data_IF_392592883933
#
_entry.id   IF_392592883933
#
_cell.length_a   1.000
_cell.length_b   1.000
_cell.length_c   1.000
_cell.angle_alpha   90.00
_cell.angle_beta   90.00
_cell.angle_gamma   90.00
#
_symmetry.space_group_name_H-M   'P 1'
#
loop_
_entity.id
_entity.type
_entity.pdbx_description
1 polymer ?
#
# COMPACT_ATOMS: atom_id res chain seq x y z
N UNK A 1 -38.79 -3.49 5.93
CA UNK A 1 -38.80 -3.83 4.78
C UNK A 1 -38.09 -2.46 4.32
N UNK A 2 -40.12 -1.50 4.21
CA UNK A 2 -40.41 -0.44 3.44
C UNK A 2 -39.42 0.68 3.19
N UNK A 3 -38.31 1.07 4.28
CA UNK A 3 -37.87 1.71 4.46
C UNK A 3 -36.61 1.32 3.39
N UNK A 4 -36.39 0.22 3.58
CA UNK A 4 -34.91 0.05 2.79
C UNK A 4 -35.45 -0.58 1.23
N UNK A 5 -36.81 -0.80 0.77
CA UNK A 5 -37.20 -1.15 -1.04
C UNK A 5 -36.41 -0.21 -1.69
N UNK A 6 -36.33 1.07 -1.26
CA UNK A 6 -36.09 1.99 -2.51
C UNK A 6 -34.36 1.33 -3.09
N UNK A 7 -33.90 0.93 -2.29
CA UNK A 7 -32.21 0.36 -2.48
C UNK A 7 -32.48 -0.61 -2.72
N UNK A 8 -33.53 -2.09 -2.69
CA UNK A 8 -33.36 -3.48 -3.07
C UNK A 8 -34.20 -3.41 -4.38
N UNK A 9 -34.14 -2.67 -5.20
CA UNK A 9 -34.90 -2.48 -6.65
C UNK A 9 -34.52 -4.08 -7.77
N UNK A 10 -33.79 -4.65 -7.56
CA UNK A 10 -33.12 -6.18 -8.76
C UNK A 10 -33.66 -7.01 -7.81
N UNK A 11 -33.27 -6.75 -6.14
CA UNK A 11 -33.01 -8.75 -6.02
C UNK A 11 -33.09 -8.22 -4.51
N UNK A 12 -34.02 -8.58 -3.01
CA UNK A 12 -33.67 -8.63 -2.11
C UNK A 12 -32.35 -8.78 -1.42
N UNK A 13 -32.26 -7.26 -1.22
CA UNK A 13 -30.63 -7.71 -0.42
C UNK A 13 -31.25 -7.22 1.28
N UNK A 14 -31.97 -7.76 1.84
CA UNK A 14 -32.52 -7.44 2.66
C UNK A 14 -32.60 -8.92 3.68
N UNK A 15 -31.52 -9.37 4.55
CA UNK A 15 -31.32 -10.63 5.28
C UNK A 15 -31.60 -10.59 6.38
N UNK A 16 -32.88 -10.81 7.30
CA UNK A 16 -32.78 -10.78 8.27
C UNK A 16 -32.52 -11.77 9.30
N UNK A 17 -32.01 -11.60 10.18
CA UNK A 17 -31.70 -12.66 11.38
C UNK A 17 -31.27 -12.01 12.97
N UNK A 18 -30.66 -13.03 13.49
CA UNK A 18 -30.54 -12.59 14.83
C UNK A 18 -29.25 -11.44 15.15
N UNK A 19 -29.61 -10.66 16.30
CA UNK A 19 -28.28 -9.66 16.73
C UNK A 19 -26.83 -10.27 16.56
N UNK A 20 -26.39 -11.16 17.47
CA UNK A 20 -25.18 -12.23 17.02
C UNK A 20 -24.79 -12.17 15.63
N UNK A 21 -25.88 -12.64 15.04
CA UNK A 21 -25.60 -13.74 13.66
C UNK A 21 -25.39 -12.28 12.74
N UNK A 22 -26.04 -11.30 12.79
CA UNK A 22 -25.68 -9.92 11.91
C UNK A 22 -24.62 -9.26 12.41
N UNK A 23 -24.05 -9.22 13.63
CA UNK A 23 -22.69 -8.60 13.87
C UNK A 23 -21.51 -9.56 13.37
N UNK A 24 -21.53 -10.84 13.56
CA UNK A 24 -20.78 -11.41 13.35
C UNK A 24 -20.89 -11.66 11.81
N UNK A 25 -22.19 -11.29 11.24
CA UNK A 25 -21.60 -11.41 9.58
C UNK A 25 -21.14 -10.22 8.81
N UNK A 26 -20.86 -9.21 9.66
CA UNK A 26 -20.11 -8.35 9.32
C UNK A 26 -18.42 -8.07 10.07
N UNK A 27 -17.96 -8.78 10.91
CA UNK A 27 -16.50 -9.04 11.04
C UNK A 27 -16.45 -10.27 10.16
N UNK A 28 -17.61 -11.13 9.72
CA UNK A 28 -16.76 -11.92 9.23
C UNK A 28 -16.08 -11.60 7.97
N UNK A 29 -17.08 -10.64 7.47
CA UNK A 29 -17.25 -10.00 5.89
C UNK A 29 -15.64 -8.97 5.59
N UNK A 30 -15.94 -8.79 6.91
CA UNK A 30 -14.54 -7.64 6.62
C UNK A 30 -13.15 -8.51 6.89
N UNK A 31 -13.27 -9.34 7.90
CA UNK A 31 -11.95 -10.36 7.93
C UNK A 31 -11.66 -11.63 6.71
N UNK A 32 -12.77 -11.78 5.95
CA UNK A 32 -12.56 -12.49 4.65
C UNK A 32 -11.88 -11.37 3.58
N UNK A 33 -12.38 -10.03 3.68
CA UNK A 33 -11.48 -9.06 2.69
C UNK A 33 -10.26 -8.88 3.12
N UNK A 34 -9.72 -8.98 4.07
CA UNK A 34 -8.44 -8.73 4.91
C UNK A 34 -7.89 -9.76 4.43
N UNK A 35 -8.17 -10.97 4.37
CA UNK A 35 -7.79 -11.95 4.25
C UNK A 35 -7.13 -12.68 3.09
N UNK A 36 -7.77 -12.16 1.85
CA UNK A 36 -7.31 -11.81 0.22
C UNK A 36 -6.66 -11.17 0.50
N UNK A 37 -6.88 -9.97 0.83
CA UNK A 37 -5.28 -9.14 0.54
C UNK A 37 -4.05 -9.18 1.44
N UNK A 38 -4.33 -9.94 2.29
CA UNK A 38 -3.49 -10.67 2.91
C UNK A 38 -2.48 -11.48 1.65
N UNK A 39 -3.23 -12.55 1.68
CA UNK A 39 -3.26 -13.77 0.81
C UNK A 39 -1.99 -13.17 -0.35
N UNK A 40 -2.84 -12.58 -1.01
CA UNK A 40 -2.40 -12.00 -2.48
C UNK A 40 -1.01 -11.49 -1.94
N UNK A 41 -1.12 -10.46 -0.79
CA UNK A 41 0.45 -9.63 -0.77
C UNK A 41 1.51 -10.77 -0.19
N UNK A 42 0.84 -11.92 0.73
CA UNK A 42 2.12 -12.70 1.11
C UNK A 42 2.68 -13.78 -0.10
N UNK A 43 1.53 -14.29 -1.11
CA UNK A 43 1.98 -14.62 -2.86
C UNK A 43 2.80 -13.77 -3.36
N UNK A 44 2.13 -12.18 -3.68
CA UNK A 44 3.65 -11.34 -4.33
C UNK A 44 4.95 -11.59 -3.65
N UNK A 45 5.24 -11.65 -2.63
CA UNK A 45 6.52 -11.93 -1.76
C UNK A 45 7.05 -13.37 -2.24
N UNK A 46 6.35 -14.21 -2.38
CA UNK A 46 6.87 -15.06 -3.05
C UNK A 46 7.32 -15.10 -4.20
N UNK A 47 6.69 -14.73 -5.36
CA UNK A 47 6.43 -14.38 -6.64
C UNK A 47 8.22 -13.19 -6.82
N UNK A 48 8.25 -12.45 -6.09
CA UNK A 48 10.00 -12.14 -6.04
C UNK A 48 11.33 -12.87 -5.87
N UNK A 49 10.86 -13.91 -5.02
CA UNK A 49 11.84 -14.78 -4.49
C UNK A 49 11.89 -15.96 -5.74
N UNK A 50 11.04 -16.42 -6.66
CA UNK A 50 11.07 -17.39 -7.09
C UNK A 50 10.91 -16.81 -8.62
N UNK A 51 10.99 -15.44 -9.08
CA UNK A 51 11.27 -14.83 -10.14
C UNK A 51 9.81 -14.85 -11.22
N UNK A 52 8.78 -15.15 -10.26
CA UNK A 52 7.31 -14.80 -10.79
C UNK A 52 6.76 -13.14 -11.05
N UNK A 53 5.53 -12.90 -11.72
CA UNK A 53 5.11 -11.59 -11.78
C UNK A 53 3.54 -12.09 -11.18
N UNK A 54 3.26 -11.14 -9.60
CA UNK A 54 1.99 -11.62 -9.23
C UNK A 54 1.21 -11.21 -10.30
N UNK A 55 1.06 -10.14 -10.83
CA UNK A 55 0.21 -9.21 -12.12
C UNK A 55 -0.38 -10.63 -12.69
N UNK A 56 0.57 -11.41 -13.08
CA UNK A 56 0.27 -12.12 -14.16
C UNK A 56 -0.65 -13.76 -13.61
N UNK A 57 -0.45 -13.91 -11.87
CA UNK A 57 -0.42 -14.72 -11.07
C UNK A 57 -2.39 -14.09 -10.27
N UNK A 58 -2.28 -12.95 -10.93
CA UNK A 58 -3.56 -12.65 -10.26
C UNK A 58 -4.65 -12.50 -11.77
N UNK A 59 -4.03 -12.48 -12.20
CA UNK A 59 -5.07 -12.49 -13.78
C UNK A 59 -5.48 -13.85 -13.87
N UNK A 60 -4.35 -14.88 -13.62
CA UNK A 60 -4.84 -16.34 -13.78
C UNK A 60 -5.70 -16.53 -12.57
N UNK A 61 -5.46 -16.64 -10.91
CA UNK A 61 -6.38 -17.18 -10.03
C UNK A 61 -7.53 -16.09 -10.19
N UNK A 62 -7.77 -14.63 -10.56
CA UNK A 62 -8.93 -14.06 -10.69
C UNK A 62 -10.04 -14.70 -11.43
N UNK A 63 -9.43 -15.44 -12.36
CA UNK A 63 -10.56 -15.57 -13.61
C UNK A 63 -11.07 -16.61 -13.21
N UNK A 64 -10.94 -17.11 -11.73
CA UNK A 64 -11.83 -18.88 -11.28
C UNK A 64 -12.77 -17.68 -10.58
N UNK A 65 -14.24 -17.88 -11.14
CA UNK A 65 -15.68 -17.32 -10.48
C UNK A 65 -15.49 -17.48 -8.91
N UNK A 66 -14.64 -18.57 -8.09
CA UNK A 66 -15.32 -19.12 -7.17
C UNK A 66 -13.85 -17.93 -6.01
N UNK A 67 -13.22 -17.25 -6.90
CA UNK A 67 -12.06 -16.06 -6.04
C UNK A 67 -12.44 -14.83 -6.73
N UNK A 68 -12.46 -14.50 -7.98
CA UNK A 68 -12.68 -13.38 -8.19
C UNK A 68 -11.70 -12.48 -8.44
N UNK A 69 -11.90 -11.54 -9.19
CA UNK A 69 -10.79 -9.95 -9.15
C UNK A 69 -10.75 -9.04 -8.52
N UNK A 70 -12.12 -9.28 -6.96
CA UNK A 70 -11.73 -7.80 -6.27
C UNK A 70 -10.92 -8.87 -4.92
N UNK A 71 -10.32 -7.53 -4.71
CA UNK A 71 -9.81 -7.85 -3.32
C UNK A 71 -8.57 -8.59 -3.45
N UNK A 72 -7.85 -8.97 -4.33
CA UNK A 72 -6.33 -9.55 -4.75
C UNK A 72 -5.33 -9.13 -5.59
N UNK A 73 -5.43 -7.52 -4.76
CA UNK A 73 -4.96 -6.04 -5.63
C UNK A 73 -3.51 -6.49 -4.80
N UNK A 74 -2.22 -6.91 -4.89
CA UNK A 74 -0.80 -6.56 -4.26
C UNK A 74 -0.67 -5.01 -3.96
N UNK A 75 -0.34 -5.15 -2.94
CA UNK A 75 0.22 -3.59 -2.27
C UNK A 75 0.65 -3.58 -1.03
N UNK A 76 0.68 -2.33 -0.10
CA UNK A 76 1.43 -2.29 1.22
C UNK A 76 0.47 -2.87 2.18
N UNK A 77 -0.45 -3.88 1.54
CA UNK A 77 -1.54 -4.03 2.60
C UNK A 77 -2.84 -3.22 3.40
N UNK A 78 -3.54 -3.31 3.96
CA UNK A 78 -4.63 -2.93 3.65
C UNK A 78 -4.55 -1.59 5.50
N UNK A 79 -5.14 -0.24 5.55
CA UNK A 79 -4.92 0.27 6.34
C UNK A 79 -6.90 0.85 7.19
N UNK A 80 -7.09 1.83 7.37
CA UNK A 80 -8.21 2.54 7.42
C UNK A 80 -9.25 1.80 8.83
N UNK A 81 -10.54 2.75 9.07
CA UNK A 81 -11.21 2.26 10.00
C UNK A 81 -11.49 0.90 10.30
N UNK A 82 -11.94 0.40 9.27
CA UNK A 82 -12.94 -1.11 9.20
C UNK A 82 -11.83 -1.88 9.23
N UNK A 83 -10.84 -2.53 8.55
CA UNK A 83 -10.59 -3.72 8.48
C UNK A 83 -9.28 -4.48 9.96
N UNK A 84 -8.73 -2.69 10.24
CA UNK A 84 -7.76 -3.34 11.26
C UNK A 84 -8.64 -3.71 12.53
N UNK A 85 -9.13 -2.50 12.53
CA UNK A 85 -10.17 -2.63 14.17
C UNK A 85 -11.12 -4.22 13.90
N UNK A 86 -11.61 -4.46 12.83
CA UNK A 86 -12.91 -5.75 12.82
C UNK A 86 -11.51 -6.69 12.94
N UNK A 87 -10.56 -7.13 12.21
CA UNK A 87 -9.63 -8.16 12.44
C UNK A 87 -9.59 -7.99 13.88
N UNK A 88 -8.86 -7.44 14.77
CA UNK A 88 -8.85 -7.26 15.89
C UNK A 88 -9.56 -7.67 16.90
N UNK A 89 -10.73 -7.07 16.38
CA UNK A 89 -12.16 -7.44 17.45
C UNK A 89 -12.57 -8.89 17.38
N UNK A 90 -12.71 -9.15 16.10
CA UNK A 90 -12.65 -10.91 15.93
C UNK A 90 -12.03 -11.69 16.54
N UNK A 91 -10.23 -11.13 16.62
CA UNK A 91 -9.50 -12.16 17.31
C UNK A 91 -10.33 -12.30 18.82
N UNK A 92 -9.91 -11.22 19.49
CA UNK A 92 -10.17 -10.32 20.58
C UNK A 92 -11.41 -11.31 20.92
N UNK A 93 -12.95 -11.42 20.58
CA UNK A 93 -13.77 -11.85 20.53
C UNK A 93 -13.66 -13.53 20.39
N UNK A 94 -13.24 -13.93 19.68
CA UNK A 94 -12.39 -15.53 19.87
C UNK A 94 -12.15 -16.27 21.42
N UNK A 95 -11.20 -15.54 21.32
CA UNK A 95 -10.22 -15.53 22.54
C UNK A 95 -11.12 -15.14 23.66
N UNK A 96 -11.87 -14.36 24.04
CA UNK A 96 -12.93 -14.02 25.10
C UNK A 96 -13.52 -15.43 25.45
N UNK A 97 -14.20 -15.96 24.28
CA UNK A 97 -15.25 -17.07 24.31
C UNK A 97 -14.16 -18.60 23.87
N UNK A 98 -12.85 -18.98 24.53
CA UNK A 98 -11.70 -19.84 24.53
C UNK A 98 -11.73 -20.83 23.12
N UNK A 99 -11.57 -19.81 21.90
CA UNK A 99 -11.19 -20.33 20.57
C UNK A 99 -9.91 -19.40 20.18
N UNK A 100 -9.09 -19.91 19.85
CA UNK A 100 -7.69 -19.33 19.26
C UNK A 100 -8.12 -18.97 17.83
N UNK A 101 -8.03 -18.33 17.16
CA UNK A 101 -8.32 -17.63 15.89
C UNK A 101 -7.51 -17.52 15.04
N UNK A 102 -6.66 -18.63 15.15
CA UNK A 102 -5.09 -18.87 14.18
C UNK A 102 -5.08 -18.34 12.29
N UNK A 103 -6.07 -18.37 11.63
CA UNK A 103 -6.00 -18.13 10.43
C UNK A 103 -6.21 -16.37 10.79
N UNK A 104 -6.75 -15.80 11.63
CA UNK A 104 -7.35 -14.46 11.26
C UNK A 104 -6.24 -13.52 11.99
N UNK A 105 -5.58 -14.56 13.39
CA UNK A 105 -4.37 -14.07 13.51
C UNK A 105 -3.28 -13.87 12.40
N UNK A 106 -3.33 -14.90 11.86
CA UNK A 106 -1.67 -14.60 10.88
C UNK A 106 -2.23 -13.73 9.95
N UNK A 107 -3.45 -13.46 9.68
CA UNK A 107 -3.97 -12.12 8.47
C UNK A 107 -3.25 -11.32 9.03
N UNK A 108 -3.41 -10.95 10.45
CA UNK A 108 -3.49 -9.76 11.05
C UNK A 108 -1.37 -9.44 10.96
N UNK A 109 -1.27 -10.25 11.33
CA UNK A 109 0.46 -10.39 11.09
C UNK A 109 1.46 -10.38 10.04
N UNK A 110 0.77 -10.80 8.90
CA UNK A 110 0.93 -10.68 7.33
C UNK A 110 0.45 -9.74 6.85
N UNK A 111 -0.61 -8.64 7.40
CA UNK A 111 -0.65 -7.23 6.98
C UNK A 111 -0.04 -6.11 7.50
N UNK A 112 0.54 -6.49 8.96
CA UNK A 112 1.73 -6.11 9.34
C UNK A 112 2.93 -5.69 8.99
N UNK A 113 3.45 -6.72 8.67
CA UNK A 113 4.59 -7.32 8.09
C UNK A 113 4.70 -6.46 6.40
N UNK A 114 3.48 -6.41 5.92
CA UNK A 114 3.43 -6.07 4.37
C UNK A 114 3.77 -4.59 4.64
N UNK A 115 3.42 -3.82 5.30
CA UNK A 115 3.59 -2.58 5.53
C UNK A 115 4.79 -2.27 5.44
N UNK A 116 6.14 -2.72 5.89
CA UNK A 116 7.19 -2.12 6.09
C UNK A 116 7.87 -3.05 4.81
N UNK A 117 7.18 -3.67 3.75
CA UNK A 117 8.13 -4.06 2.47
C UNK A 117 8.58 -2.97 2.03
N UNK A 118 7.96 -1.88 1.61
CA UNK A 118 8.41 -0.75 0.57
C UNK A 118 9.56 -0.31 1.47
N UNK A 119 9.52 0.35 2.72
CA UNK A 119 10.67 1.07 3.94
C UNK A 119 12.02 0.02 3.56
N UNK A 120 11.53 -1.63 3.40
CA UNK A 120 12.68 -2.75 3.55
C UNK A 120 13.71 -2.26 2.13
N UNK A 121 12.52 -1.98 1.31
CA UNK A 121 13.02 -2.09 -0.45
C UNK A 121 14.08 -0.99 -0.22
N UNK A 122 13.81 0.31 0.49
CA UNK A 122 14.41 1.50 0.17
C UNK A 122 15.84 1.70 0.65
N UNK A 123 15.52 1.10 1.75
CA UNK A 123 16.99 0.90 2.47
C UNK A 123 17.79 -0.26 2.05
N UNK A 124 17.20 -1.06 1.48
CA UNK A 124 18.02 -2.08 0.71
C UNK A 124 19.07 -1.68 -0.45
N UNK A 125 18.18 -1.08 -1.37
CA UNK A 125 18.78 0.10 -2.64
C UNK A 125 19.23 1.16 -2.17
N UNK A 126 19.45 1.61 -0.74
CA UNK A 126 20.79 2.62 -0.03
C UNK A 126 21.65 1.78 0.47
N UNK A 127 21.47 1.17 0.70
CA UNK A 127 22.60 0.05 1.62
C UNK A 127 23.90 0.69 1.09
N UNK A 128 23.90 0.09 -0.22
CA UNK A 128 24.88 -0.39 -1.01
C UNK A 128 25.31 0.85 -1.54
N UNK A 129 24.99 1.96 -0.94
CA UNK A 129 25.17 4.05 -1.73
C UNK A 129 25.35 4.93 -0.85
N UNK A 130 26.13 3.99 0.32
CA UNK A 130 25.63 4.81 2.25
C UNK A 130 24.78 5.49 2.47
N UNK A 131 23.80 4.45 3.08
CA UNK A 131 23.00 4.49 3.89
C UNK A 131 22.03 5.64 3.41
N UNK A 132 21.10 5.59 4.24
CA UNK A 132 19.95 6.40 4.69
C UNK A 132 19.92 7.88 4.98
N UNK A 133 21.07 8.33 6.01
CA UNK A 133 21.14 9.33 6.98
C UNK A 133 21.93 10.49 5.80
N UNK A 134 21.08 11.38 6.00
CA UNK A 134 20.88 12.89 5.25
C UNK A 134 20.35 12.65 4.01
N UNK A 135 19.71 11.15 3.61
CA UNK A 135 18.74 11.64 2.47
C UNK A 135 17.21 12.12 2.46
N UNK A 136 16.72 12.29 1.11
CA UNK A 136 15.72 12.83 0.96
C UNK A 136 14.83 11.96 0.26
N UNK A 137 13.61 11.33 0.66
CA UNK A 137 12.67 10.40 0.23
C UNK A 137 11.65 11.75 -0.33
N UNK A 138 10.98 11.68 -1.54
CA UNK A 138 9.69 12.16 -2.14
C UNK A 138 8.52 11.05 -1.57
N UNK A 139 7.71 11.44 -1.12
CA UNK A 139 6.81 10.12 -0.65
C UNK A 139 5.57 10.93 -1.51
N UNK A 140 4.75 9.88 -2.16
CA UNK A 140 3.51 10.57 -3.10
C UNK A 140 2.42 9.27 -2.24
N UNK A 141 1.48 10.27 -1.80
CA UNK A 141 0.45 9.27 -0.74
C UNK A 141 0.53 9.11 0.69
N UNK A 142 -0.31 9.43 1.25
CA UNK A 142 -0.64 9.50 2.73
C UNK A 142 -1.59 9.00 3.31
N UNK A 143 -2.61 8.83 2.64
CA UNK A 143 -4.02 8.03 3.33
C UNK A 143 -3.80 6.70 2.92
N UNK A 144 -4.73 5.92 3.70
CA UNK A 144 -4.67 4.31 3.27
C UNK A 144 -4.97 4.19 2.02
N UNK A 145 -6.43 4.77 1.27
CA UNK A 145 -6.41 4.57 -0.34
C UNK A 145 -6.83 5.85 -0.84
N UNK A 146 -6.69 5.83 -1.93
CA UNK A 146 -7.78 7.57 -2.50
C UNK A 146 -8.47 7.92 -2.14
N UNK A 147 -9.60 8.87 -2.16
CA UNK A 147 -10.50 8.98 -2.46
C UNK A 147 -10.86 9.47 -0.72
N UNK A 148 -9.79 9.89 0.03
CA UNK A 148 -10.39 10.14 1.54
C UNK A 148 -9.00 10.92 2.13
N UNK A 149 -9.38 11.35 2.94
CA UNK A 149 -8.38 11.71 4.21
C UNK A 149 -7.46 11.11 5.33
N UNK A 150 -8.13 9.81 5.13
CA UNK A 150 -8.08 8.84 6.35
C UNK A 150 -6.64 8.58 6.11
N UNK A 151 -5.82 8.76 7.43
CA UNK A 151 -4.37 7.91 7.69
C UNK A 151 -4.34 6.35 8.60
N UNK A 152 -5.22 6.50 9.16
CA UNK A 152 -5.42 5.57 9.86
C UNK A 152 -5.41 4.37 9.66
N UNK A 153 -3.54 3.88 10.55
CA UNK A 153 -3.32 2.44 10.26
C UNK A 153 -3.03 2.75 8.51
N UNK A 154 -2.19 3.25 7.92
CA UNK A 154 -1.83 3.45 7.05
C UNK A 154 -0.72 3.12 6.90
N UNK A 155 -0.11 2.49 5.62
CA UNK A 155 0.86 1.81 5.40
C UNK A 155 2.28 3.38 5.38
N UNK A 156 1.72 4.82 4.90
CA UNK A 156 2.68 5.65 4.57
C UNK A 156 2.83 6.10 6.16
N UNK A 157 2.40 5.95 7.34
CA UNK A 157 2.95 6.46 8.21
C UNK A 157 4.09 5.10 9.35
N UNK A 158 4.00 4.54 8.84
CA UNK A 158 4.99 3.19 9.29
C UNK A 158 6.35 3.42 7.97
N UNK A 159 6.42 3.86 6.85
CA UNK A 159 7.41 4.44 5.91
C UNK A 159 8.36 5.34 6.66
N UNK A 160 7.22 6.46 6.66
CA UNK A 160 7.70 7.11 7.97
C UNK A 160 8.83 7.39 8.97
N UNK A 161 8.25 6.41 9.59
CA UNK A 161 8.78 6.51 11.13
C UNK A 161 9.70 5.36 10.73
N UNK A 162 9.85 4.70 9.94
CA UNK A 162 10.93 3.91 9.74
C UNK A 162 12.50 4.50 9.09
N UNK A 163 12.20 4.93 8.14
CA UNK A 163 13.12 5.98 7.48
C UNK A 163 13.47 7.13 7.94
N UNK A 164 12.52 7.71 8.65
CA UNK A 164 13.09 8.76 9.48
C UNK A 164 14.13 8.85 10.75
N UNK A 165 13.19 7.44 11.57
CA UNK A 165 14.46 7.02 12.42
C UNK A 165 15.82 6.53 12.47
N UNK A 166 16.00 5.69 10.47
CA UNK A 166 17.29 5.77 10.39
C UNK A 166 17.96 7.09 8.88
N UNK A 167 17.70 8.14 9.55
CA UNK A 167 18.09 9.41 9.62
C UNK A 167 17.97 10.00 8.15
N UNK A 168 16.74 9.30 7.14
CA UNK A 168 16.04 9.97 6.15
C UNK A 168 15.18 11.45 6.34
N UNK A 169 15.20 12.24 5.20
CA UNK A 169 14.18 12.88 5.45
C UNK A 169 13.05 12.25 4.24
N UNK A 170 11.68 12.61 4.71
CA UNK A 170 10.71 12.61 4.03
C UNK A 170 10.03 14.05 3.42
N UNK A 171 9.90 14.13 2.26
CA UNK A 171 9.28 15.37 1.94
C UNK A 171 7.53 14.56 1.25
N UNK A 172 7.18 14.86 1.32
CA UNK A 172 5.67 14.18 1.50
C UNK A 172 3.78 14.98 0.71
N UNK A 173 3.57 14.20 -0.36
CA UNK A 173 1.97 15.06 -0.97
C UNK A 173 1.37 14.20 -1.06
N UNK A 174 -0.33 14.39 -0.61
CA UNK A 174 -1.05 14.15 -0.79
C UNK A 174 -2.55 14.58 -1.25
N UNK A 175 -2.86 14.66 -2.20
CA UNK A 175 -4.04 15.66 -2.83
C UNK A 175 -5.17 16.18 -1.73
N UNK A 176 -5.68 15.44 -0.50
CA UNK A 176 -6.43 15.22 0.51
C UNK A 176 -5.81 15.29 1.68
N UNK A 177 -4.78 14.31 1.94
CA UNK A 177 -4.70 13.94 3.46
C UNK A 177 -3.56 14.93 3.66
N UNK A 178 -3.03 16.11 2.96
CA UNK A 178 -2.05 17.18 3.77
C UNK A 178 -2.08 17.80 5.11
N UNK A 179 -3.47 18.30 5.05
CA UNK A 179 -4.00 18.97 6.56
C UNK A 179 -4.17 17.75 7.36
N UNK A 180 -4.71 16.83 7.22
CA UNK A 180 -4.25 15.85 8.59
C UNK A 180 -3.15 15.06 8.74
N UNK A 181 -2.18 14.96 7.92
CA UNK A 181 -0.62 14.83 7.97
C UNK A 181 -0.07 15.66 8.60
N UNK A 182 -0.60 17.23 8.34
CA UNK A 182 0.37 18.15 9.33
C UNK A 182 -0.08 18.11 10.64
N UNK A 183 -1.45 17.72 11.08
CA UNK A 183 -1.75 17.93 12.47
C UNK A 183 -1.52 16.52 13.02
N UNK A 184 -1.15 15.20 12.60
CA UNK A 184 -0.96 14.01 12.93
C UNK A 184 0.85 13.62 13.00
N UNK A 185 1.71 14.19 12.28
CA UNK A 185 3.05 14.40 12.66
C UNK A 185 3.40 15.87 13.13
N UNK A 186 2.72 16.54 13.25
CA UNK A 186 3.33 17.93 14.08
C UNK A 186 4.71 18.40 13.27
N UNK A 187 5.21 18.93 14.25
CA UNK A 187 6.78 19.30 14.03
C UNK A 187 7.68 18.98 13.68
N UNK A 188 7.08 17.43 13.33
CA UNK A 188 8.39 16.44 12.52
C UNK A 188 10.08 16.82 12.09
N UNK A 189 11.18 16.80 12.56
CA UNK A 189 12.37 17.37 11.98
C UNK A 189 12.91 17.16 10.82
N UNK A 190 12.42 15.94 10.46
CA UNK A 190 12.43 15.53 9.14
C UNK A 190 11.18 15.03 8.34
N UNK A 191 10.00 15.59 8.48
CA UNK A 191 9.19 15.34 7.25
C UNK A 191 8.47 16.68 7.49
N UNK A 192 8.80 17.10 5.85
CA UNK A 192 7.71 18.07 5.18
C UNK A 192 6.37 17.89 4.48
N UNK A 193 5.33 18.52 4.70
CA UNK A 193 4.15 17.93 3.72
C UNK A 193 4.35 19.07 2.64
N UNK A 194 3.86 18.50 1.77
CA UNK A 194 4.40 19.93 -0.02
C UNK A 194 3.09 19.80 -0.23
N UNK A 195 2.83 21.00 -1.18
CA UNK A 195 0.87 21.46 -1.11
C UNK A 195 1.08 21.48 -2.80
N UNK A 196 2.03 20.43 -3.59
CA UNK A 196 1.77 20.08 -4.76
C UNK A 196 2.34 18.58 -5.38
N UNK A 197 1.98 17.89 -6.50
CA UNK A 197 2.62 16.78 -6.39
C UNK A 197 3.95 16.90 -6.86
N UNK A 198 4.48 17.43 -7.32
CA UNK A 198 6.44 17.79 -8.29
C UNK A 198 7.04 17.98 -7.25
N UNK A 199 6.74 19.25 -5.99
CA UNK A 199 7.38 19.66 -4.81
C UNK A 199 7.78 19.05 -4.08
N UNK A 200 7.54 17.71 -3.39
CA UNK A 200 8.48 16.81 -2.89
C UNK A 200 9.53 16.13 -3.78
N UNK A 201 9.97 15.94 -4.65
CA UNK A 201 10.79 15.55 -5.93
C UNK A 201 11.91 16.25 -5.85
N UNK A 202 11.74 17.96 -5.54
CA UNK A 202 13.09 18.82 -5.99
C UNK A 202 13.98 17.95 -4.95
N UNK A 203 15.18 17.86 -5.62
CA UNK A 203 16.64 17.60 -4.85
C UNK A 203 15.98 15.94 -4.03
N UNK A 204 15.02 15.54 -4.12
CA UNK A 204 14.97 13.78 -3.42
C UNK A 204 15.45 13.27 -4.45
N UNK A 205 16.25 12.05 -2.88
CA UNK A 205 17.09 11.09 -3.49
C UNK A 205 16.17 10.04 -4.57
N UNK A 206 15.22 9.70 -3.96
CA UNK A 206 14.32 8.90 -5.25
C UNK A 206 12.78 9.32 -4.65
N UNK A 207 11.61 8.50 -5.43
CA UNK A 207 10.24 8.43 -4.95
C UNK A 207 9.75 7.09 -4.85
N UNK A 208 8.70 7.42 -3.76
CA UNK A 208 8.07 6.72 -2.88
C UNK A 208 6.50 6.74 -3.43
N UNK A 209 5.74 6.05 -3.61
CA UNK A 209 4.66 5.47 -4.42
C UNK A 209 3.14 4.91 -3.29
N UNK A 210 2.35 5.76 -2.33
CA UNK A 210 2.05 4.78 -1.15
C UNK A 210 0.46 4.54 -1.62
N UNK A 211 0.06 5.79 -2.01
CA UNK A 211 -1.67 5.57 -2.36
C UNK A 211 -1.97 5.72 -3.67
N UNK A 212 -2.60 4.78 -4.10
CA UNK A 212 -3.15 5.16 -5.53
C UNK A 212 -3.87 5.94 -6.38
N UNK A 213 -3.92 6.87 -6.29
CA UNK A 213 -4.67 8.57 -6.21
C UNK A 213 -4.74 8.22 -7.87
N UNK A 214 -5.68 8.65 -9.05
CA UNK A 214 -5.41 8.80 -10.19
C UNK A 214 -4.63 9.75 -10.76
N UNK A 215 -3.85 10.62 -10.27
CA UNK A 215 -3.31 11.74 -10.52
C UNK A 215 -1.77 11.29 -10.73
N UNK A 216 -1.55 10.08 -10.22
CA UNK A 216 -0.29 9.37 -9.85
C UNK A 216 -0.17 8.36 -11.12
N UNK A 217 -1.17 8.03 -11.68
CA UNK A 217 -1.21 6.92 -12.33
C UNK A 217 -0.51 7.49 -14.19
N UNK A 218 -0.67 8.69 -14.42
CA UNK A 218 -0.06 9.37 -15.83
C UNK A 218 1.00 10.61 -15.17
N UNK A 219 1.99 10.48 -14.72
CA UNK A 219 2.47 11.73 -14.44
C UNK A 219 3.44 12.06 -15.24
N UNK A 220 4.31 13.41 -15.27
CA UNK A 220 5.19 13.37 -16.32
C UNK A 220 6.39 13.17 -15.78
N UNK A 221 7.06 11.82 -16.77
CA UNK A 221 8.14 10.74 -15.72
C UNK A 221 9.26 11.56 -16.33
N UNK A 222 9.51 12.39 -17.75
CA UNK A 222 10.59 13.51 -18.17
C UNK A 222 10.78 14.13 -17.17
N UNK A 223 9.80 15.05 -16.02
CA UNK A 223 9.64 15.83 -15.14
C UNK A 223 9.98 15.33 -13.61
N UNK A 224 9.92 13.94 -13.56
CA UNK A 224 10.13 13.26 -12.37
C UNK A 224 11.78 13.13 -12.33
N UNK A 225 12.26 12.49 -13.10
CA UNK A 225 13.64 12.37 -13.79
C UNK A 225 14.60 13.54 -13.82
N UNK A 226 14.35 14.50 -14.41
CA UNK A 226 14.75 15.58 -14.04
C UNK A 226 14.89 16.37 -12.27
N UNK A 227 14.18 16.13 -11.62
CA UNK A 227 13.72 16.95 -10.05
C UNK A 227 14.37 15.56 -9.37
N UNK A 228 14.89 14.27 -9.53
CA UNK A 228 14.91 13.81 -8.15
C UNK A 228 16.99 13.68 -8.99
N UNK A 229 17.70 13.47 -8.11
CA UNK A 229 18.88 12.87 -7.92
C UNK A 229 19.51 11.88 -8.13
N UNK A 230 18.21 10.84 -8.22
CA UNK A 230 18.30 9.49 -8.19
C UNK A 230 17.07 8.96 -8.87
N UNK A 231 17.35 8.38 -10.39
CA UNK A 231 15.71 8.03 -11.05
C UNK A 231 15.92 6.70 -10.42
N UNK A 232 15.18 6.79 -8.94
CA UNK A 232 14.87 5.71 -8.50
C UNK A 232 13.34 5.58 -7.74
N UNK A 233 12.21 4.67 -8.25
CA UNK A 233 10.62 4.86 -8.03
C UNK A 233 10.44 3.27 -7.29
N UNK A 234 9.87 3.71 -6.05
CA UNK A 234 9.77 2.24 -4.99
C UNK A 234 7.93 3.09 -5.41
N UNK A 235 7.49 1.63 -6.00
CA UNK A 235 6.11 1.72 -6.57
C UNK A 235 5.38 0.80 -5.38
N UNK A 236 4.91 0.92 -4.05
CA UNK A 236 3.71 0.31 -3.46
C UNK A 236 2.68 0.06 -4.19
N UNK A 237 1.83 0.33 -5.01
CA UNK A 237 0.50 0.32 -5.71
C UNK A 237 0.30 -0.40 -6.69
N UNK A 238 1.47 -0.66 -7.44
CA UNK A 238 2.13 -1.29 -9.25
C UNK A 238 1.22 -0.23 -9.84
N UNK A 239 1.73 0.84 -9.94
CA UNK A 239 0.78 1.99 -10.85
C UNK A 239 1.27 2.11 -11.92
N UNK A 240 2.73 1.52 -12.76
CA UNK A 240 3.29 1.21 -13.61
C UNK A 240 3.60 0.05 -14.00
N UNK A 241 3.73 -0.03 -15.17
CA UNK A 241 4.68 -0.81 -16.14
C UNK A 241 5.91 -1.02 -15.50
N UNK A 242 6.67 -1.89 -15.38
CA UNK A 242 7.93 -2.53 -15.08
C UNK A 242 8.85 -2.05 -16.01
N UNK A 243 8.88 -2.88 -16.99
CA UNK A 243 9.51 -2.17 -18.13
C UNK A 243 9.56 -1.25 -19.06
N UNK A 244 8.44 -0.44 -19.49
CA UNK A 244 8.04 0.95 -19.20
C UNK A 244 8.90 1.94 -18.93
N UNK A 245 8.83 1.97 -17.52
CA UNK A 245 9.50 2.71 -16.04
C UNK A 245 11.31 2.59 -16.30
N UNK A 246 11.55 1.17 -16.97
CA UNK A 246 13.03 1.24 -16.74
C UNK A 246 13.55 1.76 -18.01
N UNK A 247 12.48 1.52 -19.18
CA UNK A 247 13.20 2.31 -20.81
C UNK A 247 13.01 3.85 -20.64
N UNK A 248 12.45 4.18 -19.76
CA UNK A 248 12.52 5.94 -19.28
C UNK A 248 13.59 5.83 -18.44
N UNK A 249 14.77 4.97 -17.95
CA UNK A 249 15.65 5.34 -17.39
C UNK A 249 15.47 5.31 -15.82
N UNK A 250 14.18 4.36 -15.27
CA UNK A 250 14.47 4.11 -13.73
C UNK A 250 14.55 3.09 -13.24
N UNK A 251 15.35 3.16 -11.82
CA UNK A 251 15.35 1.92 -11.57
C UNK A 251 13.77 1.86 -10.73
N UNK A 252 13.61 0.64 -10.83
CA UNK A 252 11.90 0.66 -10.53
C UNK A 252 11.83 -0.72 -9.70
N UNK A 253 11.28 -0.17 -8.65
CA UNK A 253 10.76 -1.42 -7.90
C UNK A 253 9.17 -1.28 -7.19
N UNK A 254 8.76 -2.46 -7.48
CA UNK A 254 6.87 -3.12 -7.24
C UNK A 254 7.02 -3.50 -6.24
N UNK A 255 5.83 -4.18 -5.85
CA UNK A 255 5.72 -5.20 -5.12
C UNK A 255 4.73 -6.50 -6.35
N UNK A 256 6.00 -7.83 -5.61
CA UNK A 256 5.68 -9.23 -5.94
C UNK A 256 6.56 -8.76 -7.76
N UNK A 257 6.90 -8.65 -8.12
CA UNK A 257 7.54 -8.50 -9.14
C UNK A 257 9.48 -8.19 -8.89
N UNK A 258 10.15 -8.70 -9.93
CA UNK A 258 11.44 -8.62 -9.60
C UNK A 258 11.80 -6.75 -9.89
N UNK A 259 12.77 -6.43 -9.61
CA UNK A 259 13.37 -5.16 -9.79
C UNK A 259 13.53 -4.89 -11.15
N UNK A 260 13.53 -3.76 -11.92
CA UNK A 260 13.35 -3.25 -13.43
C UNK A 260 14.52 -2.12 -13.41
N UNK A 261 15.70 -2.49 -13.89
CA UNK A 261 16.44 -1.03 -14.39
C UNK A 261 17.02 -1.21 -15.61
N UNK A 262 17.27 0.18 -15.84
CA UNK A 262 17.78 0.54 -17.16
C UNK A 262 18.83 -0.28 -18.13
N UNK A 263 18.64 -0.90 -18.98
CA UNK A 263 19.81 -1.13 -20.13
C UNK A 263 21.08 -0.06 -19.41
N UNK A 264 22.04 -1.07 -19.04
CA UNK A 264 23.18 -0.31 -19.16
C UNK A 264 23.57 -0.59 -20.31
N UNK A 265 24.21 -0.04 -21.24
CA UNK A 265 24.68 0.11 -22.63
C UNK A 265 26.25 -0.44 -21.94
N UNK A 266 26.50 -1.51 -22.24
CA UNK A 266 27.79 -1.82 -22.21
C UNK A 266 28.73 -0.90 -22.83
N UNK A 267 29.81 -0.03 -21.72
CA UNK A 267 30.69 1.03 -22.58
C UNK A 267 31.40 -0.28 -22.90
N UNK A 268 31.43 -0.04 -24.08
CA UNK A 268 32.83 -0.83 -25.20
C UNK A 268 33.64 -0.04 -24.73
#
# INVERSE_FOLDING_TARGET
EALYAPFARSRDKMIVMDVRSAEMTKYAANCMLATKISFINEVANICERVGADVGAVRRGIGADHRIGHHFIYPGMGYGGSCFPKDVKALITTARDSGYDPELIAAVDAVNHRQKQVLGRKIADYFAGRGGLDGRVLALWGLAFKANTDDMREAASLEIIRELTAAGMAVKAFDPVAGSRARRLLGDHPRVRICESQYEPLEGADALAIVTDWNQFRNPDFGRIRKLLKIPAIFDGRNLYDAELAAGMGFDYFSIGRAAAAPSREKST
#
